data_IF_874805956513
#
_entry.id   IF_874805956513
#
_cell.length_a   1.000
_cell.length_b   1.000
_cell.length_c   1.000
_cell.angle_alpha   90.00
_cell.angle_beta   90.00
_cell.angle_gamma   90.00
#
_symmetry.space_group_name_H-M   'P 1'
#
loop_
_entity.id
_entity.type
_entity.pdbx_description
1 polymer ?
#
# COMPACT_ATOMS: atom_id res chain seq x y z
N UNK A 1 35.98 -7.17 -14.18
CA UNK A 1 34.81 -8.55 -13.65
C UNK A 1 35.73 -9.18 -13.27
N UNK A 2 36.68 -9.01 -12.23
CA UNK A 2 37.23 -10.48 -11.44
C UNK A 2 36.88 -9.93 -9.96
N UNK A 3 37.14 -8.89 -9.56
CA UNK A 3 36.65 -8.69 -8.35
C UNK A 3 35.85 -8.93 -7.51
N UNK A 4 33.64 -8.89 -7.98
CA UNK A 4 33.12 -9.65 -7.48
C UNK A 4 32.84 -10.49 -7.51
N UNK A 5 33.22 -11.48 -8.47
CA UNK A 5 32.92 -12.91 -8.19
C UNK A 5 34.16 -13.33 -7.24
N UNK A 6 35.00 -12.99 -7.21
CA UNK A 6 36.23 -13.35 -6.20
C UNK A 6 35.92 -13.06 -4.93
N UNK A 7 34.69 -12.94 -4.63
CA UNK A 7 34.36 -11.95 -3.26
C UNK A 7 33.67 -13.58 -2.68
N UNK A 8 33.95 -13.61 -1.08
CA UNK A 8 32.82 -14.84 -0.31
C UNK A 8 31.19 -14.72 -1.01
N UNK A 9 30.81 -15.68 -1.12
CA UNK A 9 29.11 -15.87 -1.79
C UNK A 9 28.31 -14.66 -0.61
N UNK A 10 28.50 -14.93 0.81
CA UNK A 10 28.07 -13.86 1.58
C UNK A 10 28.10 -12.77 1.67
N UNK A 11 28.99 -12.40 1.36
CA UNK A 11 29.58 -10.89 1.06
C UNK A 11 28.88 -10.56 -0.58
N UNK A 12 29.13 -11.30 -1.32
CA UNK A 12 28.45 -10.84 -2.40
C UNK A 12 26.83 -10.80 -2.59
N UNK A 13 26.22 -11.71 -1.73
CA UNK A 13 24.72 -11.80 -1.36
C UNK A 13 24.03 -10.58 -0.92
N UNK A 14 25.53 -10.36 0.40
CA UNK A 14 25.05 -9.02 0.97
C UNK A 14 24.96 -7.95 0.21
N UNK A 15 26.02 -7.41 -0.93
CA UNK A 15 25.92 -6.09 -1.62
C UNK A 15 24.82 -6.44 -2.71
N UNK A 16 24.26 -7.88 -3.26
CA UNK A 16 23.19 -7.51 -4.11
C UNK A 16 21.79 -7.89 -3.52
N UNK A 17 21.73 -7.71 -2.09
CA UNK A 17 20.59 -7.52 -1.22
C UNK A 17 20.58 -6.13 -1.04
N UNK A 18 21.66 -5.26 -0.81
CA UNK A 18 21.65 -4.18 -0.66
C UNK A 18 21.60 -3.04 -2.04
N UNK A 19 21.77 -3.80 -3.06
CA UNK A 19 20.91 -3.25 -4.10
C UNK A 19 19.69 -3.16 -4.93
N UNK A 20 18.65 -4.40 -3.86
CA UNK A 20 17.68 -4.25 -4.58
C UNK A 20 16.61 -3.13 -3.69
N UNK A 21 15.97 -2.91 -4.52
CA UNK A 21 14.48 -1.93 -3.72
C UNK A 21 13.52 -2.25 -2.49
N UNK A 22 14.06 -1.77 -1.82
CA UNK A 22 13.43 -2.14 -0.77
C UNK A 22 11.52 -1.52 -0.88
N UNK A 23 10.99 -1.05 -1.98
CA UNK A 23 9.79 -0.86 -2.14
C UNK A 23 9.50 -1.01 -3.40
N UNK A 24 8.65 -1.85 -3.73
CA UNK A 24 8.27 -2.48 -5.50
C UNK A 24 6.79 -2.14 -5.81
N UNK A 25 6.91 -1.13 -7.03
CA UNK A 25 5.54 -1.02 -7.30
C UNK A 25 4.78 -2.44 -7.96
N UNK A 26 3.55 -2.62 -7.88
CA UNK A 26 3.09 -3.83 -8.45
C UNK A 26 2.03 -2.69 -9.67
N UNK A 27 2.44 -3.10 -10.46
CA UNK A 27 2.09 -3.47 -12.24
C UNK A 27 2.23 -4.35 -12.88
N UNK A 28 1.27 -4.80 -13.99
CA UNK A 28 1.73 -5.63 -14.89
C UNK A 28 2.86 -5.86 -15.61
N UNK A 29 3.48 -4.95 -16.02
CA UNK A 29 4.38 -4.70 -16.54
C UNK A 29 5.82 -4.52 -15.97
N UNK A 30 6.06 -4.43 -14.47
CA UNK A 30 7.15 -4.44 -13.55
C UNK A 30 7.72 -5.22 -13.60
N UNK A 31 8.97 -5.83 -14.31
CA UNK A 31 9.97 -7.21 -14.03
C UNK A 31 10.18 -7.10 -12.86
N UNK A 32 10.26 -7.84 -12.06
CA UNK A 32 11.00 -8.18 -10.40
C UNK A 32 12.08 -8.20 -10.78
N UNK A 33 12.66 -6.92 -9.77
CA UNK A 33 14.13 -6.80 -9.80
C UNK A 33 15.41 -7.80 -10.32
N UNK A 34 15.06 -9.17 -9.26
CA UNK A 34 15.84 -10.17 -9.24
C UNK A 34 15.55 -11.00 -10.36
N UNK A 35 14.58 -11.02 -11.42
CA UNK A 35 14.73 -11.56 -12.37
C UNK A 35 15.67 -10.78 -13.63
N UNK A 36 16.36 -9.80 -13.17
CA UNK A 36 17.93 -9.23 -14.08
C UNK A 36 18.81 -9.77 -13.60
N UNK A 37 18.88 -9.99 -12.36
CA UNK A 37 19.99 -10.33 -11.67
C UNK A 37 20.23 -12.25 -11.98
N UNK A 38 19.07 -12.70 -12.01
CA UNK A 38 19.15 -14.45 -12.47
C UNK A 38 19.96 -14.24 -14.31
N UNK A 39 19.63 -13.22 -14.88
CA UNK A 39 20.66 -13.25 -16.11
C UNK A 39 22.16 -12.99 -16.01
N UNK A 40 22.38 -12.23 -15.06
CA UNK A 40 23.72 -12.08 -15.21
C UNK A 40 24.97 -13.29 -15.23
N UNK A 41 25.22 -14.25 -14.46
CA UNK A 41 25.66 -15.61 -14.42
C UNK A 41 25.42 -16.69 -13.69
N UNK A 42 25.74 -17.81 -13.78
CA UNK A 42 25.77 -19.35 -12.60
C UNK A 42 25.74 -18.90 -11.52
N UNK A 43 26.76 -18.01 -11.27
CA UNK A 43 27.24 -17.42 -9.46
C UNK A 43 26.00 -16.87 -9.19
N UNK A 44 26.10 -15.59 -9.87
CA UNK A 44 24.90 -14.88 -9.13
C UNK A 44 23.65 -15.39 -8.95
N UNK A 45 23.02 -16.23 -10.20
CA UNK A 45 21.97 -17.33 -10.07
C UNK A 45 21.61 -18.05 -8.90
N UNK A 46 23.20 -18.41 -8.15
CA UNK A 46 22.84 -19.44 -7.33
C UNK A 46 22.69 -18.29 -6.07
N UNK A 47 23.46 -17.32 -5.88
CA UNK A 47 23.19 -16.22 -4.82
C UNK A 47 22.08 -15.71 -4.87
N UNK A 48 20.97 -15.61 -6.10
CA UNK A 48 19.79 -15.14 -5.86
C UNK A 48 18.86 -15.82 -5.41
N UNK A 49 19.27 -17.19 -5.00
CA UNK A 49 18.45 -18.15 -4.68
C UNK A 49 18.26 -18.28 -3.56
N UNK A 50 19.71 -17.69 -2.60
CA UNK A 50 19.44 -17.72 -1.42
C UNK A 50 19.05 -16.17 -0.81
N UNK A 51 19.37 -15.05 -1.90
CA UNK A 51 18.40 -13.83 -1.40
C UNK A 51 17.52 -14.23 -1.24
N UNK A 52 16.35 -14.59 -2.53
CA UNK A 52 15.06 -14.61 -2.08
C UNK A 52 14.71 -15.09 -0.57
N UNK A 53 14.85 -16.06 -0.22
CA UNK A 53 14.65 -16.49 0.88
C UNK A 53 14.19 -15.63 2.28
N UNK A 54 15.88 -13.58 2.01
CA UNK A 54 15.66 -12.78 3.06
C UNK A 54 15.14 -11.72 2.24
N UNK A 55 15.01 -11.54 0.99
CA UNK A 55 14.29 -10.10 0.50
C UNK A 55 13.03 -10.29 0.97
N UNK A 56 12.59 -9.00 1.39
CA UNK A 56 11.03 -8.98 2.36
C UNK A 56 10.94 -7.59 1.87
N UNK A 57 10.83 -6.92 0.34
CA UNK A 57 10.33 -5.72 0.42
C UNK A 57 9.27 -5.09 0.46
N UNK A 58 8.70 -4.11 0.57
CA UNK A 58 6.96 -3.42 0.23
C UNK A 58 6.72 -3.54 -0.40
N UNK A 59 5.49 -4.07 -0.77
CA UNK A 59 4.72 -3.90 -2.36
C UNK A 59 3.86 -2.75 -2.20
N UNK A 60 4.13 -2.12 -2.92
CA UNK A 60 2.96 -1.01 -3.03
C UNK A 60 1.98 -0.73 -4.44
N UNK A 61 1.01 -1.14 -4.32
CA UNK A 61 0.02 -0.91 -4.57
C UNK A 61 -0.66 0.02 -5.18
N UNK A 62 -0.86 0.81 -6.64
CA UNK A 62 -1.34 2.36 -6.69
C UNK A 62 -2.85 1.87 -7.60
N UNK A 63 -3.03 1.58 -8.21
CA UNK A 63 -4.23 0.83 -8.67
C UNK A 63 -4.69 -0.40 -8.48
N UNK A 64 -6.54 -0.46 -8.30
CA UNK A 64 -7.18 -1.40 -8.04
C UNK A 64 -7.35 -2.85 -9.04
N UNK A 65 -6.54 -2.44 -9.91
CA UNK A 65 -6.25 -3.49 -11.02
C UNK A 65 -5.28 -4.07 -11.04
N UNK A 66 -4.33 -3.11 -10.24
CA UNK A 66 -2.37 -4.27 -9.66
C UNK A 66 -3.12 -4.99 -8.48
N UNK A 67 -3.87 -5.50 -8.21
CA UNK A 67 -4.10 -6.25 -6.54
C UNK A 67 -4.16 -7.66 -7.32
N UNK A 68 -4.82 -7.69 -8.88
CA UNK A 68 -4.60 -8.91 -9.67
C UNK A 68 -3.28 -9.46 -9.55
N UNK A 69 -2.18 -8.69 -9.50
CA UNK A 69 -0.83 -9.19 -10.09
C UNK A 69 0.28 -9.88 -8.25
N UNK A 70 -0.50 -9.55 -7.81
CA UNK A 70 0.20 -9.89 -6.27
C UNK A 70 0.21 -11.12 -6.16
N UNK A 71 -0.84 -12.24 -7.02
CA UNK A 71 -1.19 -13.43 -6.75
C UNK A 71 -0.05 -14.42 -8.05
N UNK A 72 -0.02 -13.48 -8.91
CA UNK A 72 0.56 -13.83 -9.79
C UNK A 72 2.31 -13.73 -10.23
N UNK A 73 2.78 -13.25 -9.44
CA UNK A 73 4.22 -13.31 -8.86
C UNK A 73 4.58 -14.62 -8.24
N UNK A 74 5.23 -14.97 -9.08
CA UNK A 74 6.05 -16.30 -8.89
C UNK A 74 6.07 -16.43 -7.34
N UNK A 75 5.67 -17.39 -6.29
CA UNK A 75 6.22 -17.52 -4.96
C UNK A 75 7.83 -17.68 -4.71
N UNK A 76 8.64 -18.13 -5.56
CA UNK A 76 9.84 -18.10 -6.06
C UNK A 76 10.57 -17.46 -5.82
N UNK A 77 10.10 -16.14 -6.21
CA UNK A 77 11.02 -15.14 -6.06
C UNK A 77 11.26 -14.43 -4.84
N UNK A 78 10.28 -14.08 -3.95
CA UNK A 78 10.08 -13.45 -2.54
C UNK A 78 9.10 -13.37 -1.89
N UNK A 79 8.86 -13.79 -0.89
CA UNK A 79 7.52 -14.20 0.10
C UNK A 79 7.01 -12.49 0.18
N UNK A 80 5.59 -12.18 0.11
CA UNK A 80 5.21 -11.00 -0.01
C UNK A 80 4.45 -11.27 1.26
N UNK A 81 5.27 -10.28 1.85
CA UNK A 81 5.19 -9.97 3.86
C UNK A 81 4.79 -8.89 4.02
N UNK A 82 4.91 -7.91 2.92
CA UNK A 82 4.45 -6.33 3.38
C UNK A 82 3.93 -5.78 2.12
N UNK A 83 2.78 -5.44 1.82
CA UNK A 83 1.44 -4.59 1.22
C UNK A 83 1.27 -3.41 1.80
N UNK A 84 1.18 -2.08 0.74
CA UNK A 84 0.63 -0.79 0.79
C UNK A 84 -0.46 -0.49 -0.20
N UNK A 85 -1.33 -0.49 0.28
CA UNK A 85 -2.51 -0.17 -1.03
C UNK A 85 -2.28 1.67 -0.36
N UNK A 86 -1.78 2.28 -1.84
CA UNK A 86 -2.24 3.75 -1.87
C UNK A 86 -3.48 4.16 -2.52
N UNK A 87 -4.46 4.16 -1.86
CA UNK A 87 -5.74 4.26 -2.12
C UNK A 87 -6.29 5.74 -3.51
N UNK A 88 -5.63 6.74 -2.90
CA UNK A 88 -5.59 7.65 -3.92
C UNK A 88 -4.62 8.45 -4.95
N UNK A 89 -3.31 7.38 -5.07
CA UNK A 89 -2.35 7.59 -5.83
C UNK A 89 -2.56 7.80 -7.17
N UNK A 90 -3.87 6.59 -7.98
CA UNK A 90 -4.83 6.81 -9.47
C UNK A 90 -5.77 7.90 -9.69
N UNK A 91 -5.69 8.72 -8.88
CA UNK A 91 -6.70 10.21 -8.83
C UNK A 91 -6.10 11.21 -9.62
N UNK A 92 -6.91 12.13 -9.73
CA UNK A 92 -6.09 13.65 -10.47
C UNK A 92 -5.90 14.69 -9.38
N UNK A 93 -5.43 15.56 -9.08
CA UNK A 93 -5.48 16.43 -8.47
C UNK A 93 -6.34 17.63 -8.58
N UNK A 94 -6.88 17.81 -10.07
CA UNK A 94 -7.94 18.41 -9.92
C UNK A 94 -9.39 17.25 -9.52
N UNK A 95 -9.40 16.37 -9.70
CA UNK A 95 -10.28 15.43 -8.98
C UNK A 95 -10.46 16.01 -7.64
N UNK A 96 -9.47 15.77 -6.92
CA UNK A 96 -9.37 16.19 -5.28
C UNK A 96 -9.46 17.24 -4.99
N UNK A 97 -9.32 18.42 -5.98
CA UNK A 97 -9.28 20.03 -5.27
C UNK A 97 -11.01 20.16 -5.89
N UNK A 98 -11.40 19.70 -6.66
CA UNK A 98 -12.19 20.63 -7.35
C UNK A 98 -12.44 21.16 -8.15
N UNK A 99 -11.11 21.73 -8.78
CA UNK A 99 -10.76 22.84 -9.54
C UNK A 99 -11.24 22.79 -11.11
N UNK A 100 -12.80 22.44 -11.06
CA UNK A 100 -13.11 22.58 -12.65
C UNK A 100 -13.80 23.64 -13.15
N UNK A 101 -14.34 24.69 -14.23
CA UNK A 101 -15.46 25.20 -14.71
C UNK A 101 -15.83 24.65 -15.77
N UNK A 102 -15.49 23.17 -15.75
CA UNK A 102 -16.68 22.39 -16.61
C UNK A 102 -16.15 21.06 -16.39
N UNK A 103 -17.60 20.09 -16.49
CA UNK A 103 -17.90 18.56 -16.22
C UNK A 103 -16.65 17.56 -16.16
N UNK A 104 -15.68 17.84 -15.71
CA UNK A 104 -15.28 16.68 -14.57
C UNK A 104 -15.81 16.23 -13.47
N UNK A 105 -16.36 15.13 -13.27
CA UNK A 105 -17.70 15.06 -12.24
C UNK A 105 -16.98 14.70 -10.81
N UNK A 106 -17.42 14.95 -10.26
CA UNK A 106 -17.85 14.60 -9.05
C UNK A 106 -17.11 13.30 -7.96
N UNK A 107 -17.48 12.48 -9.53
CA UNK A 107 -17.66 10.88 -9.26
C UNK A 107 -16.76 10.62 -9.34
N UNK A 108 -15.20 10.82 -9.71
CA UNK A 108 -13.69 10.45 -10.17
C UNK A 108 -13.21 9.57 -8.85
N UNK A 109 -13.13 10.42 -7.95
CA UNK A 109 -12.84 9.75 -6.08
C UNK A 109 -14.00 8.70 -6.10
N UNK A 110 -14.79 9.02 -6.23
CA UNK A 110 -16.09 8.03 -5.80
C UNK A 110 -16.02 6.83 -6.61
N UNK A 111 -15.99 6.54 -7.62
CA UNK A 111 -15.69 5.94 -8.91
C UNK A 111 -14.32 5.30 -8.84
N UNK A 112 -13.23 5.88 -8.13
CA UNK A 112 -12.26 5.40 -7.83
C UNK A 112 -12.37 4.53 -6.48
N UNK A 113 -12.90 4.91 -5.34
CA UNK A 113 -13.20 4.29 -4.20
C UNK A 113 -13.63 3.05 -4.63
N UNK A 114 -15.31 2.98 -5.09
CA UNK A 114 -15.93 1.96 -5.73
C UNK A 114 -14.74 0.64 -6.17
N UNK A 115 -14.21 1.03 -7.25
CA UNK A 115 -13.37 0.09 -7.73
C UNK A 115 -12.01 -0.58 -6.73
N UNK A 116 -11.66 -0.08 -5.52
CA UNK A 116 -11.26 -0.46 -4.87
C UNK A 116 -12.27 -1.52 -3.79
N UNK A 117 -13.15 -0.95 -3.43
CA UNK A 117 -13.77 -1.93 -2.74
C UNK A 117 -14.18 -3.34 -3.61
N UNK A 118 -14.50 -2.72 -4.95
CA UNK A 118 -14.78 -4.48 -5.66
C UNK A 118 -13.58 -4.64 -5.97
N UNK A 119 -12.90 -4.30 -6.06
CA UNK A 119 -11.55 -4.87 -6.07
C UNK A 119 -11.17 -5.91 -5.03
N UNK A 120 -10.90 -5.75 -3.73
CA UNK A 120 -10.89 -6.36 -2.62
C UNK A 120 -12.09 -7.29 -2.09
N UNK A 121 -13.56 -6.66 -2.62
CA UNK A 121 -14.51 -7.97 -2.28
C UNK A 121 -13.97 -9.21 -3.60
N UNK A 122 -14.22 -8.55 -4.57
CA UNK A 122 -14.35 -9.93 -5.76
C UNK A 122 -12.84 -10.67 -5.25
N UNK A 123 -11.75 -9.88 -4.60
CA UNK A 123 -10.45 -10.45 -4.54
C UNK A 123 -10.72 -11.37 -2.98
N UNK A 124 -11.42 -12.09 -2.74
CA UNK A 124 -11.77 -12.63 -1.24
C UNK A 124 -10.32 -13.36 -0.83
N UNK A 125 -9.61 -13.78 -2.37
CA UNK A 125 -7.89 -14.20 -2.45
C UNK A 125 -6.90 -13.08 -3.08
N UNK A 126 -7.18 -11.99 -2.24
CA UNK A 126 -6.39 -10.83 -3.27
C UNK A 126 -5.18 -10.86 -2.45
N UNK A 127 -4.41 -11.52 -1.26
CA UNK A 127 -3.11 -11.47 -1.08
C UNK A 127 -3.22 -12.47 -0.88
N UNK A 128 -1.35 -12.67 -0.75
CA UNK A 128 -1.50 -14.56 -0.64
C UNK A 128 -1.91 -15.23 0.69
N UNK A 129 -1.98 -16.03 1.27
CA UNK A 129 -2.32 -17.27 2.27
C UNK A 129 -1.98 -17.01 2.95
N UNK A 130 -0.86 -17.22 3.01
CA UNK A 130 0.75 -17.36 3.46
C UNK A 130 1.59 -15.75 3.67
N UNK A 131 2.45 -15.66 4.81
CA UNK A 131 3.64 -14.98 4.83
C UNK A 131 3.45 -13.50 4.69
N UNK A 132 1.81 -13.20 4.72
CA UNK A 132 1.63 -11.73 4.77
C UNK A 132 1.90 -11.35 6.60
N UNK A 133 2.44 -10.59 6.44
CA UNK A 133 3.19 -9.96 8.04
C UNK A 133 2.01 -8.71 8.10
N UNK A 134 1.96 -7.83 7.46
CA UNK A 134 1.65 -6.69 7.40
C UNK A 134 0.25 -6.06 5.77
N UNK A 135 -0.73 -5.56 6.15
CA UNK A 135 -1.06 -4.66 5.34
C UNK A 135 -1.19 -2.87 5.49
N UNK A 136 -0.76 -2.41 4.74
CA UNK A 136 -0.46 -0.90 5.06
C UNK A 136 -1.58 -0.56 3.82
N UNK A 137 -2.76 0.44 4.49
CA UNK A 137 -3.63 1.47 3.44
C UNK A 137 -3.80 2.94 4.44
N UNK A 138 -2.77 3.37 2.51
CA UNK A 138 -2.56 4.91 2.33
C UNK A 138 -3.78 5.39 2.06
N UNK A 139 -4.39 6.29 3.15
CA UNK A 139 -5.57 6.88 3.15
C UNK A 139 -4.98 8.94 2.67
N UNK A 140 -3.88 8.49 2.05
CA UNK A 140 -3.43 10.46 1.92
C UNK A 140 -3.59 10.69 0.67
N UNK A 141 -5.03 11.93 0.55
CA UNK A 141 -5.74 12.51 -0.56
C UNK A 141 -4.58 12.91 -1.28
N UNK A 142 -3.62 12.16 -2.31
CA UNK A 142 -2.89 13.07 -3.03
C UNK A 142 -2.69 11.79 -3.85
N UNK A 143 -2.39 12.33 -5.40
CA UNK A 143 -2.16 11.67 -6.17
C UNK A 143 -0.39 11.27 -6.48
N UNK A 144 -0.21 9.78 -7.04
CA UNK A 144 0.96 9.28 -7.07
C UNK A 144 1.69 10.47 -7.52
N UNK A 145 1.54 11.29 -8.64
CA UNK A 145 2.62 11.91 -8.96
C UNK A 145 3.72 13.35 -8.27
N UNK A 146 2.53 13.25 -7.16
CA UNK A 146 2.68 14.44 -6.09
C UNK A 146 3.55 14.23 -4.54
N UNK A 147 3.39 12.42 -4.44
CA UNK A 147 4.61 12.19 -3.69
C UNK A 147 6.11 11.72 -3.47
N UNK A 148 6.42 12.30 -4.37
CA UNK A 148 7.43 12.61 -4.54
C UNK A 148 8.35 14.14 -4.37
N UNK A 149 7.57 14.58 -3.69
CA UNK A 149 7.21 16.03 -4.07
C UNK A 149 7.71 16.41 -2.26
N UNK A 150 8.35 17.33 -1.44
CA UNK A 150 8.37 17.89 -0.44
C UNK A 150 7.03 17.57 0.37
N UNK A 151 8.02 16.62 1.79
CA UNK A 151 6.20 16.82 2.58
C UNK A 151 5.76 17.92 2.98
N UNK A 152 6.42 19.40 3.06
CA UNK A 152 5.41 20.46 3.04
C UNK A 152 4.72 20.97 1.67
N UNK A 153 4.56 20.39 0.74
CA UNK A 153 3.60 20.67 -0.35
C UNK A 153 2.68 19.84 -0.36
N UNK A 154 3.22 18.51 -0.27
CA UNK A 154 1.96 17.26 -0.20
C UNK A 154 1.29 18.06 1.42
N UNK A 155 1.72 18.41 2.33
CA UNK A 155 0.71 18.95 3.43
C UNK A 155 -0.04 19.95 3.19
N UNK A 156 0.90 20.74 2.23
CA UNK A 156 -0.42 21.93 1.59
C UNK A 156 -1.60 21.89 1.14
N UNK A 157 -1.35 20.84 -0.16
CA UNK A 157 -1.89 19.72 -1.09
C UNK A 157 -3.02 19.30 -0.60
N UNK A 158 -2.85 18.75 0.40
CA UNK A 158 -3.94 17.97 1.79
C UNK A 158 -4.66 18.58 2.54
N UNK A 159 -4.17 19.96 3.01
CA UNK A 159 -4.96 20.73 3.98
C UNK A 159 -6.19 21.30 3.04
N UNK A 160 -5.96 21.32 1.91
CA UNK A 160 -6.60 22.33 0.59
C UNK A 160 -8.41 22.23 1.59
N UNK A 161 -8.92 23.21 2.08
CA UNK A 161 -10.33 22.96 2.29
C UNK A 161 -11.42 21.91 1.49
N UNK A 162 -10.96 22.11 -0.09
CA UNK A 162 -11.80 21.73 -0.70
C UNK A 162 -11.71 19.70 -0.63
N UNK A 163 -10.12 19.64 -0.58
CA UNK A 163 -9.72 18.39 -0.53
C UNK A 163 -10.59 17.41 0.69
N UNK A 164 -10.34 18.34 1.63
CA UNK A 164 -11.15 17.99 3.35
C UNK A 164 -12.88 17.99 3.15
N UNK A 165 -13.26 18.49 2.34
CA UNK A 165 -14.78 18.39 2.21
C UNK A 165 -15.13 17.18 1.24
N UNK A 166 -14.41 17.16 0.41
CA UNK A 166 -15.20 15.90 -0.79
C UNK A 166 -14.40 14.82 0.20
N UNK A 167 -13.24 14.58 1.05
CA UNK A 167 -13.04 13.31 1.37
C UNK A 167 -13.86 12.98 2.45
N UNK A 168 -14.71 14.35 3.63
CA UNK A 168 -15.55 14.21 3.96
C UNK A 168 -17.29 13.50 3.85
N UNK A 169 -17.26 14.36 2.82
CA UNK A 169 -19.17 14.24 2.21
C UNK A 169 -19.30 12.99 1.73
N UNK A 170 -18.51 12.50 1.19
CA UNK A 170 -18.35 11.40 -0.21
C UNK A 170 -17.96 9.85 -0.29
N UNK A 171 -16.64 10.46 0.83
CA UNK A 171 -15.78 8.94 0.24
C UNK A 171 -15.85 8.24 1.53
N UNK A 172 -16.41 8.58 3.06
CA UNK A 172 -16.41 7.92 4.54
C UNK A 172 -17.40 6.18 3.99
N UNK A 173 -18.25 6.55 3.70
CA UNK A 173 -18.61 4.92 3.60
C UNK A 173 -17.94 3.98 2.97
N UNK A 174 -17.48 4.59 1.89
CA UNK A 174 -16.76 3.91 0.75
C UNK A 174 -15.21 3.41 1.61
N UNK A 175 -14.32 4.57 2.30
CA UNK A 175 -13.55 3.78 2.93
C UNK A 175 -13.29 3.10 4.15
N UNK A 176 -14.43 3.14 4.36
CA UNK A 176 -14.75 2.17 6.14
C UNK A 176 -14.89 0.73 5.32
N UNK A 177 -16.04 0.65 4.27
CA UNK A 177 -16.32 -0.51 3.42
C UNK A 177 -14.79 -1.40 3.23
N UNK A 178 -13.86 -0.18 2.61
CA UNK A 178 -12.75 -0.88 2.21
C UNK A 178 -11.83 -1.74 3.56
N UNK A 179 -11.53 -0.70 4.30
CA UNK A 179 -10.96 -1.14 5.59
C UNK A 179 -11.38 -2.56 6.63
N UNK A 180 -12.79 -2.69 6.09
CA UNK A 180 -13.43 -3.98 6.42
C UNK A 180 -13.27 -5.16 5.69
N UNK A 181 -13.29 -4.69 4.32
CA UNK A 181 -12.56 -6.12 3.43
C UNK A 181 -11.67 -6.46 3.96
N UNK A 182 -10.39 -5.80 4.09
CA UNK A 182 -9.06 -6.34 4.37
C UNK A 182 -9.54 -6.79 5.73
N UNK A 183 -9.81 -6.23 6.90
CA UNK A 183 -10.48 -6.99 7.96
C UNK A 183 -10.86 -8.39 7.89
N UNK A 184 -11.90 -8.24 6.85
CA UNK A 184 -12.23 -9.61 6.68
C UNK A 184 -11.36 -10.63 6.40
N UNK A 185 -10.79 -10.18 4.90
CA UNK A 185 -9.73 -11.38 4.40
C UNK A 185 -8.73 -11.26 5.79
N UNK A 186 -8.08 -10.55 6.60
CA UNK A 186 -7.44 -10.61 7.54
C UNK A 186 -7.65 -11.66 8.68
N UNK A 187 -9.00 -11.46 9.04
CA UNK A 187 -9.67 -12.74 10.21
C UNK A 187 -9.33 -14.09 8.96
N UNK A 188 -9.72 -14.23 8.45
CA UNK A 188 -9.94 -15.69 7.35
C UNK A 188 -8.60 -15.95 7.52
N UNK A 189 -7.43 -15.36 7.11
CA UNK A 189 -6.13 -15.57 7.02
C UNK A 189 -5.38 -15.63 8.31
N UNK A 190 -5.57 -15.25 9.66
CA UNK A 190 -5.12 -15.02 11.01
C UNK A 190 -5.02 -16.39 12.15
N UNK A 191 -5.85 -17.42 11.30
CA UNK A 191 -5.85 -18.66 11.85
C UNK A 191 -4.12 -19.45 12.26
N UNK A 192 -3.28 -18.98 11.12
CA UNK A 192 -1.93 -19.56 11.42
C UNK A 192 -1.05 -17.99 11.67
N UNK A 193 -1.38 -16.71 11.58
CA UNK A 193 -0.23 -15.69 11.89
C UNK A 193 -1.13 -14.84 11.75
N UNK A 194 -0.95 -13.83 12.81
CA UNK A 194 -1.93 -12.35 13.31
C UNK A 194 -1.12 -11.53 12.41
N UNK A 195 -1.51 -10.99 11.25
CA UNK A 195 -1.10 -9.81 10.11
C UNK A 195 -1.34 -8.81 11.11
N UNK A 196 -0.93 -7.82 10.63
CA UNK A 196 -1.17 -6.53 10.95
C UNK A 196 -2.16 -5.34 9.96
N UNK A 197 -2.94 -4.43 10.65
CA UNK A 197 -3.12 -3.55 9.50
C UNK A 197 -2.79 -2.17 9.75
N UNK A 198 -1.95 -1.53 8.97
CA UNK A 198 -1.59 -0.13 9.56
C UNK A 198 -2.48 0.54 8.99
N UNK A 199 -3.10 1.98 9.20
CA UNK A 199 -3.76 2.70 8.37
C UNK A 199 -3.23 4.03 8.71
N UNK A 200 -2.39 4.30 7.47
CA UNK A 200 -1.81 5.60 7.17
C UNK A 200 -2.09 6.70 6.22
N UNK A 201 -1.89 7.84 6.96
CA UNK A 201 -1.99 8.68 6.07
C UNK A 201 -2.22 10.18 6.37
N UNK A 202 -2.09 11.18 5.64
CA UNK A 202 -2.20 12.60 6.18
C UNK A 202 -3.70 13.03 6.18
N UNK A 203 -4.40 12.00 6.92
CA UNK A 203 -5.85 12.63 7.21
C UNK A 203 -5.81 13.12 8.71
N UNK A 204 -6.27 13.92 8.78
CA UNK A 204 -6.56 14.82 9.81
C UNK A 204 -7.61 13.85 10.85
N UNK A 205 -6.88 13.83 12.38
CA UNK A 205 -7.98 13.04 13.35
C UNK A 205 -9.17 13.31 13.34
N UNK A 206 -9.75 14.80 12.69
CA UNK A 206 -10.95 15.21 13.04
C UNK A 206 -11.64 14.49 12.17
N UNK A 207 -10.64 13.69 10.52
CA UNK A 207 -11.64 13.03 9.83
C UNK A 207 -11.67 11.44 10.36
N UNK A 208 -10.82 10.99 11.23
CA UNK A 208 -11.66 9.62 12.04
C UNK A 208 -12.27 10.01 12.45
N UNK A 209 -12.57 10.65 13.62
CA UNK A 209 -13.51 11.03 14.49
C UNK A 209 -15.05 11.70 14.24
N UNK A 210 -14.64 11.61 12.88
CA UNK A 210 -16.64 12.40 12.33
C UNK A 210 -17.09 10.94 11.76
N UNK A 211 -16.18 9.62 11.78
CA UNK A 211 -16.66 8.61 11.06
C UNK A 211 -17.19 7.54 12.62
N UNK A 212 -18.20 7.78 12.90
CA UNK A 212 -18.13 7.36 14.55
C UNK A 212 -18.23 5.36 14.27
N UNK A 213 -18.69 4.99 13.12
CA UNK A 213 -19.36 3.58 12.63
C UNK A 213 -17.91 3.23 12.53
N UNK A 214 -16.90 3.81 11.57
CA UNK A 214 -15.75 3.48 11.73
C UNK A 214 -14.90 2.69 12.63
N UNK A 215 -15.16 4.01 13.93
CA UNK A 215 -14.45 4.11 15.33
C UNK A 215 -14.73 2.90 15.48
N UNK A 216 -16.28 2.65 15.86
CA UNK A 216 -16.79 1.48 16.32
C UNK A 216 -16.47 0.17 15.79
N UNK A 217 -16.05 -0.32 14.42
CA UNK A 217 -15.69 -1.10 13.20
C UNK A 217 -14.45 -1.44 13.65
N UNK A 218 -13.45 -0.36 13.93
CA UNK A 218 -12.01 -0.32 14.55
C UNK A 218 -11.70 -0.85 15.66
N UNK A 219 -12.89 -0.54 16.58
CA UNK A 219 -12.71 -0.81 18.22
C UNK A 219 -12.95 -2.38 17.98
N UNK A 220 -14.34 -2.90 17.61
CA UNK A 220 -14.28 -4.00 17.52
C UNK A 220 -13.44 -5.23 16.68
N UNK A 221 -12.52 -4.54 15.82
CA UNK A 221 -11.49 -5.34 14.69
C UNK A 221 -10.47 -5.37 16.01
N UNK A 222 -10.33 -4.33 16.55
CA UNK A 222 -9.17 -4.66 17.77
C UNK A 222 -9.12 -5.75 18.59
N UNK A 223 -10.40 -5.70 19.53
CA UNK A 223 -10.41 -6.66 20.02
C UNK A 223 -10.37 -8.23 19.72
N UNK A 224 -10.16 -8.28 17.93
CA UNK A 224 -10.19 -9.55 17.57
C UNK A 224 -8.93 -9.87 17.03
N UNK A 225 -7.76 -9.05 17.68
CA UNK A 225 -6.38 -9.00 17.60
C UNK A 225 -5.86 -8.31 16.41
N UNK A 226 -6.54 -7.93 15.64
CA UNK A 226 -5.72 -7.60 14.25
C UNK A 226 -5.34 -5.67 15.07
N UNK A 227 -4.15 -5.82 15.10
CA UNK A 227 -3.74 -4.22 15.60
C UNK A 227 -3.92 -3.29 14.66
N UNK A 228 -4.35 -2.52 14.72
CA UNK A 228 -4.78 -1.00 13.54
C UNK A 228 -4.26 0.16 14.21
N UNK A 229 -2.91 1.00 13.49
CA UNK A 229 -2.23 1.89 14.03
C UNK A 229 -2.81 3.54 13.04
N UNK A 230 -2.79 4.41 13.66
CA UNK A 230 -2.64 5.84 13.21
C UNK A 230 -1.26 6.69 13.16
N UNK A 231 -0.44 6.87 12.50
CA UNK A 231 0.37 7.49 11.92
C UNK A 231 0.56 8.57 13.42
N UNK A 232 1.22 8.77 14.06
CA UNK A 232 1.24 9.57 15.23
C UNK A 232 1.37 11.49 14.73
N UNK A 233 2.07 11.51 13.76
CA UNK A 233 2.48 12.85 13.30
C UNK A 233 1.05 13.31 13.01
N UNK A 234 -0.09 12.78 11.97
CA UNK A 234 -0.65 13.47 11.93
C UNK A 234 -2.32 13.36 13.05
N UNK A 235 -1.74 12.53 14.18
CA UNK A 235 -2.69 12.71 15.23
C UNK A 235 -2.82 13.43 16.45
N UNK A 236 -1.93 15.11 15.69
CA UNK A 236 -1.10 16.21 17.09
C UNK A 236 -2.52 17.27 16.20
N UNK A 237 -3.06 17.30 17.75
CA UNK A 237 -5.15 18.24 17.61
C UNK A 237 -3.89 20.14 17.43
N UNK A 238 -2.80 19.87 18.19
CA UNK A 238 -2.15 21.36 17.95
C UNK A 238 -1.86 21.49 16.67
N UNK A 239 -1.66 20.95 15.60
CA UNK A 239 -1.23 21.27 14.50
C UNK A 239 -2.43 21.34 13.26
N UNK A 240 -3.64 21.51 13.58
CA UNK A 240 -4.64 21.85 12.96
C UNK A 240 -5.17 22.75 13.23
#
# INVERSE_FOLDING_TARGET
MGQFLELPAEIRQEILLSALPEKITVSPAEVHPMTRLLLICKVVKQDVEEIAKKFSPEYLVVEPSHLCCLKSRRPAMSPIECVTLEIFSAATLEAMTGATSSSVSSSEIGDLLYQWNFALGAARSAFPKSGLKQITVDLTPIPHSCRDESDYSITMAVSHPAVANRMFSMCESQISNLIIFICTYLKITAQRQRPKLLVTGKLSLQTLFRIPTLLQDIARIREEGIEIRFDPEWMDESKV
#
